data_IF_217749638740
#
_entry.id   IF_217749638740
#
_cell.length_a   1.000
_cell.length_b   1.000
_cell.length_c   1.000
_cell.angle_alpha   90.00
_cell.angle_beta   90.00
_cell.angle_gamma   90.00
#
_symmetry.space_group_name_H-M   'P 1'
#
loop_
_entity.id
_entity.type
_entity.pdbx_description
1 polymer ?
2 polymer ?
3 polymer ?
4 polymer ?
5 non-polymer ?
6 non-polymer ?
7 non-polymer ?
8 non-polymer ?
9 non-polymer ?
10 non-polymer ?
11 water ?
#
loop_
_entity_poly.entity_id
_entity_poly.type
_entity_poly.pdbx_seq_one_letter_code
_entity_poly.pdbx_strand_id
2 'polydeoxyribonucleotide' '(DC)(DG)(DG)(DC)(8OG)(DT)(DA)(DC)(DG)' ?
3 'polydeoxyribonucleotide' '(DC)(DG)(DT)(DA)' ?
4 'polydeoxyribonucleotide' '(DG)(DC)(DC)(DG)' ?
#
# COMPACT_ATOMS: atom_id res chain seq x y z
N UNK A 10 -7.90 -23.03 -7.78
CA UNK A 10 -7.27 -21.79 -7.27
C UNK A 10 -5.85 -21.61 -7.80
N UNK A 11 -5.62 -20.58 -8.63
CA UNK A 11 -4.27 -20.37 -9.16
C UNK A 11 -3.31 -19.87 -8.10
N UNK A 12 -2.02 -20.03 -8.39
CA UNK A 12 -1.02 -19.85 -7.35
C UNK A 12 -0.65 -18.39 -7.13
N UNK A 13 -0.81 -17.51 -8.15
CA UNK A 13 -0.48 -16.10 -8.03
C UNK A 13 -1.73 -15.26 -7.78
N UNK A 14 -1.61 -14.25 -6.92
CA UNK A 14 -2.78 -13.44 -6.63
C UNK A 14 -3.29 -12.67 -7.84
N UNK A 15 -2.44 -12.38 -8.82
CA UNK A 15 -2.90 -11.62 -9.98
C UNK A 15 -3.70 -12.46 -10.98
N UNK A 16 -3.85 -13.75 -10.72
CA UNK A 16 -4.61 -14.69 -11.55
C UNK A 16 -6.02 -14.92 -11.07
N UNK A 17 -6.43 -14.25 -9.99
CA UNK A 17 -7.74 -14.52 -9.44
C UNK A 17 -8.34 -13.21 -8.94
N UNK A 18 -9.65 -13.05 -9.02
CA UNK A 18 -10.26 -11.86 -8.42
C UNK A 18 -10.24 -11.93 -6.91
N UNK A 19 -9.87 -10.81 -6.30
CA UNK A 19 -9.92 -10.69 -4.84
C UNK A 19 -10.73 -9.45 -4.47
N UNK A 20 -11.92 -9.62 -3.93
CA UNK A 20 -12.77 -8.48 -3.59
C UNK A 20 -12.35 -7.92 -2.24
N UNK A 21 -12.83 -6.71 -2.00
CA UNK A 21 -12.43 -6.01 -0.80
C UNK A 21 -12.99 -6.68 0.43
N UNK A 22 -14.25 -7.09 0.34
CA UNK A 22 -14.88 -7.83 1.42
C UNK A 22 -15.17 -9.25 0.98
N UNK A 23 -15.12 -10.18 1.94
CA UNK A 23 -15.09 -11.57 1.57
C UNK A 23 -15.68 -12.44 2.69
N UNK A 24 -15.37 -13.74 2.67
CA UNK A 24 -16.08 -14.72 3.47
C UNK A 24 -15.18 -15.41 4.46
N UNK A 25 -13.94 -14.93 4.64
CA UNK A 25 -12.99 -15.57 5.53
C UNK A 25 -12.19 -14.52 6.30
N UNK A 26 -12.88 -13.48 6.73
CA UNK A 26 -12.20 -12.29 7.30
C UNK A 26 -11.37 -12.64 8.52
N UNK A 27 -11.95 -13.39 9.47
CA UNK A 27 -11.21 -13.76 10.67
C UNK A 27 -9.98 -14.61 10.40
N UNK A 28 -10.09 -15.57 9.48
CA UNK A 28 -8.95 -16.41 9.18
C UNK A 28 -7.86 -15.60 8.52
N UNK A 29 -8.22 -14.74 7.56
CA UNK A 29 -7.20 -13.96 6.87
C UNK A 29 -6.51 -12.99 7.83
N UNK A 30 -7.27 -12.40 8.77
CA UNK A 30 -6.66 -11.45 9.69
C UNK A 30 -5.63 -12.15 10.57
N UNK A 31 -5.92 -13.38 10.98
CA UNK A 31 -4.97 -14.12 11.82
C UNK A 31 -3.68 -14.39 11.07
N UNK A 32 -3.79 -14.87 9.83
CA UNK A 32 -2.58 -15.13 9.05
C UNK A 32 -1.80 -13.86 8.79
N UNK A 33 -2.50 -12.73 8.63
CA UNK A 33 -1.82 -11.47 8.41
C UNK A 33 -1.09 -10.98 9.66
N UNK A 34 -1.54 -11.36 10.86
CA UNK A 34 -0.76 -11.07 12.07
C UNK A 34 0.58 -11.77 12.01
N UNK A 35 0.55 -13.06 11.64
CA UNK A 35 1.80 -13.80 11.54
C UNK A 35 2.71 -13.24 10.45
N UNK A 36 2.12 -12.78 9.35
CA UNK A 36 2.93 -12.18 8.30
C UNK A 36 3.61 -10.94 8.80
N UNK A 37 2.83 -10.06 9.46
CA UNK A 37 3.38 -8.82 9.99
C UNK A 37 4.51 -9.11 10.97
N UNK A 38 4.30 -10.07 11.87
CA UNK A 38 5.33 -10.39 12.84
C UNK A 38 6.57 -10.93 12.18
N UNK A 39 6.41 -11.75 11.15
CA UNK A 39 7.59 -12.20 10.39
C UNK A 39 8.35 -11.02 9.80
N UNK A 40 7.65 -9.99 9.31
CA UNK A 40 8.33 -8.84 8.78
C UNK A 40 9.12 -8.10 9.84
N UNK A 41 8.57 -8.01 11.04
CA UNK A 41 9.27 -7.33 12.11
C UNK A 41 10.57 -8.04 12.48
N UNK A 42 10.66 -9.34 12.19
CA UNK A 42 11.88 -10.10 12.44
C UNK A 42 12.77 -10.21 11.21
N UNK A 43 12.41 -9.57 10.10
CA UNK A 43 13.23 -9.67 8.91
C UNK A 43 13.05 -10.93 8.09
N UNK A 44 11.99 -11.71 8.35
CA UNK A 44 11.78 -12.98 7.65
C UNK A 44 10.82 -12.72 6.50
N UNK A 45 11.37 -12.19 5.41
CA UNK A 45 10.55 -11.79 4.26
C UNK A 45 9.90 -12.97 3.58
N UNK A 46 10.59 -14.13 3.55
CA UNK A 46 9.97 -15.31 2.95
C UNK A 46 8.73 -15.76 3.68
N UNK A 47 8.83 -15.89 5.01
CA UNK A 47 7.67 -16.24 5.81
C UNK A 47 6.56 -15.20 5.66
N UNK A 48 6.91 -13.90 5.69
CA UNK A 48 5.92 -12.84 5.50
C UNK A 48 5.15 -13.08 4.20
N UNK A 49 5.87 -13.41 3.13
CA UNK A 49 5.19 -13.60 1.85
C UNK A 49 4.25 -14.80 1.89
N UNK A 50 4.71 -15.92 2.43
CA UNK A 50 3.84 -17.09 2.47
C UNK A 50 2.57 -16.82 3.28
N UNK A 51 2.70 -16.20 4.46
CA UNK A 51 1.51 -15.91 5.26
C UNK A 51 0.60 -14.90 4.55
N UNK A 52 1.19 -13.88 3.90
CA UNK A 52 0.36 -12.94 3.14
C UNK A 52 -0.37 -13.63 2.00
N UNK A 53 0.35 -14.50 1.28
CA UNK A 53 -0.26 -15.22 0.15
C UNK A 53 -1.38 -16.15 0.63
N UNK A 54 -1.15 -16.89 1.73
CA UNK A 54 -2.17 -17.78 2.27
C UNK A 54 -3.41 -16.98 2.70
N UNK A 55 -3.21 -15.84 3.36
CA UNK A 55 -4.34 -14.98 3.69
C UNK A 55 -5.08 -14.56 2.44
N UNK A 56 -4.34 -14.18 1.39
CA UNK A 56 -4.97 -13.70 0.18
C UNK A 56 -5.79 -14.79 -0.51
N UNK A 57 -5.30 -16.04 -0.48
CA UNK A 57 -6.07 -17.15 -1.03
C UNK A 57 -7.44 -17.23 -0.36
N UNK A 58 -7.49 -17.06 0.96
CA UNK A 58 -8.78 -17.16 1.62
C UNK A 58 -9.70 -16.00 1.24
N UNK A 59 -9.14 -14.82 1.01
CA UNK A 59 -9.94 -13.70 0.54
C UNK A 59 -10.61 -13.98 -0.80
N UNK A 60 -9.98 -14.81 -1.62
CA UNK A 60 -10.45 -15.10 -2.98
C UNK A 60 -11.46 -16.25 -3.03
N UNK A 61 -11.66 -16.96 -1.91
CA UNK A 61 -12.61 -18.07 -1.91
C UNK A 61 -14.06 -17.58 -2.00
N UNK A 62 -14.95 -18.39 -2.56
CA UNK A 62 -16.34 -17.98 -2.76
C UNK A 62 -17.23 -18.17 -1.56
N UNK A 63 -16.74 -18.79 -0.49
CA UNK A 63 -17.56 -19.06 0.68
C UNK A 63 -16.66 -19.33 1.87
N UNK A 64 -17.20 -19.40 3.10
CA UNK A 64 -16.34 -19.62 4.26
C UNK A 64 -15.70 -21.00 4.28
N UNK A 65 -14.44 -21.02 4.72
CA UNK A 65 -13.84 -22.29 5.15
C UNK A 65 -14.45 -22.71 6.50
N UNK A 66 -15.03 -23.90 6.53
CA UNK A 66 -15.63 -24.46 7.73
C UNK A 66 -14.94 -25.73 8.20
N UNK A 67 -14.20 -26.41 7.32
CA UNK A 67 -13.56 -27.67 7.67
C UNK A 67 -12.16 -27.66 7.08
N UNK A 68 -11.27 -28.33 7.81
CA UNK A 68 -9.87 -28.36 7.43
C UNK A 68 -9.69 -28.96 6.05
N UNK A 69 -10.54 -29.91 5.68
CA UNK A 69 -10.41 -30.54 4.37
C UNK A 69 -10.57 -29.56 3.22
N UNK A 70 -11.23 -28.42 3.43
CA UNK A 70 -11.37 -27.43 2.37
C UNK A 70 -10.05 -26.75 2.05
N UNK A 71 -9.01 -26.92 2.86
CA UNK A 71 -7.71 -26.36 2.53
C UNK A 71 -6.92 -27.25 1.59
N UNK A 72 -7.33 -28.51 1.43
CA UNK A 72 -6.61 -29.43 0.56
C UNK A 72 -6.54 -28.89 -0.86
N UNK A 73 -5.34 -28.85 -1.39
CA UNK A 73 -5.17 -28.37 -2.74
C UNK A 73 -5.06 -26.87 -2.85
N UNK A 74 -5.29 -26.10 -1.79
CA UNK A 74 -5.15 -24.65 -1.93
C UNK A 74 -3.68 -24.27 -1.94
N UNK A 75 -3.26 -23.39 -2.83
CA UNK A 75 -1.85 -22.97 -2.82
C UNK A 75 -1.52 -22.18 -1.57
N UNK A 76 -0.30 -22.34 -1.08
CA UNK A 76 0.31 -21.60 0.03
C UNK A 76 -0.18 -22.06 1.38
N UNK A 77 -0.94 -23.17 1.44
CA UNK A 77 -1.31 -23.79 2.70
C UNK A 77 -0.49 -25.06 2.87
N UNK A 78 0.41 -25.02 3.83
CA UNK A 78 1.11 -26.21 4.26
C UNK A 78 0.87 -26.42 5.73
N UNK A 79 1.84 -27.06 6.39
CA UNK A 79 1.61 -27.49 7.76
C UNK A 79 1.30 -26.32 8.68
N UNK A 80 2.03 -25.21 8.56
CA UNK A 80 1.91 -24.11 9.52
C UNK A 80 0.61 -23.34 9.33
N UNK A 81 0.34 -22.86 8.11
CA UNK A 81 -0.89 -22.09 7.89
C UNK A 81 -2.12 -22.95 8.11
N UNK A 82 -2.04 -24.25 7.79
CA UNK A 82 -3.18 -25.15 8.01
C UNK A 82 -3.45 -25.32 9.49
N UNK A 83 -2.39 -25.38 10.31
CA UNK A 83 -2.60 -25.54 11.75
C UNK A 83 -3.23 -24.28 12.34
N UNK A 84 -2.82 -23.10 11.85
CA UNK A 84 -3.44 -21.86 12.31
C UNK A 84 -4.93 -21.92 12.04
N UNK A 85 -5.32 -22.27 10.82
CA UNK A 85 -6.73 -22.33 10.46
C UNK A 85 -7.45 -23.37 11.29
N UNK A 86 -6.82 -24.54 11.50
CA UNK A 86 -7.44 -25.62 12.27
C UNK A 86 -7.77 -25.15 13.67
N UNK A 87 -6.82 -24.44 14.31
CA UNK A 87 -7.06 -23.99 15.67
C UNK A 87 -8.18 -22.97 15.72
N UNK A 88 -8.24 -22.09 14.73
CA UNK A 88 -9.31 -21.11 14.72
C UNK A 88 -10.67 -21.77 14.53
N UNK A 89 -10.76 -22.78 13.67
CA UNK A 89 -12.02 -23.48 13.41
C UNK A 89 -12.46 -24.25 14.64
N UNK A 90 -11.51 -24.85 15.34
CA UNK A 90 -11.78 -25.73 16.45
C UNK A 90 -12.03 -24.98 17.75
N UNK A 91 -11.34 -23.85 17.98
CA UNK A 91 -11.36 -23.16 19.25
C UNK A 91 -11.67 -21.67 19.17
N UNK A 92 -11.74 -21.08 17.97
CA UNK A 92 -12.00 -19.67 17.82
C UNK A 92 -10.80 -18.78 18.03
N UNK A 93 -9.65 -19.37 18.32
CA UNK A 93 -8.44 -18.63 18.63
C UNK A 93 -7.25 -19.54 18.32
N UNK A 94 -6.17 -18.94 17.84
CA UNK A 94 -4.92 -19.62 17.58
C UNK A 94 -3.89 -19.14 18.60
N UNK A 95 -3.35 -20.08 19.40
CA UNK A 95 -2.51 -19.67 20.50
C UNK A 95 -1.27 -18.92 20.01
N UNK A 96 -0.68 -19.35 18.90
CA UNK A 96 0.49 -18.64 18.38
C UNK A 96 0.15 -17.21 18.02
N UNK A 97 -0.99 -17.01 17.36
CA UNK A 97 -1.42 -15.67 16.98
C UNK A 97 -1.63 -14.81 18.22
N UNK A 98 -2.29 -15.37 19.25
CA UNK A 98 -2.55 -14.58 20.45
C UNK A 98 -1.28 -14.26 21.21
N UNK A 99 -0.30 -15.16 21.20
CA UNK A 99 0.98 -14.87 21.82
C UNK A 99 1.69 -13.75 21.09
N UNK A 100 1.65 -13.75 19.77
CA UNK A 100 2.22 -12.62 19.03
C UNK A 100 1.53 -11.33 19.42
N UNK A 101 0.19 -11.34 19.40
CA UNK A 101 -0.58 -10.13 19.67
C UNK A 101 -0.20 -9.49 20.99
N UNK A 102 -0.07 -10.28 22.03
CA UNK A 102 0.20 -9.67 23.32
C UNK A 102 1.68 -9.44 23.59
N UNK A 103 2.57 -9.81 22.66
CA UNK A 103 3.99 -9.69 22.95
C UNK A 103 4.46 -8.25 22.89
N UNK A 104 5.38 -7.92 23.80
CA UNK A 104 5.94 -6.58 23.85
C UNK A 104 6.66 -6.26 22.56
N UNK A 105 7.33 -7.25 21.99
CA UNK A 105 8.03 -7.04 20.74
C UNK A 105 7.06 -6.68 19.62
N UNK A 106 6.00 -7.45 19.44
CA UNK A 106 5.06 -7.15 18.37
C UNK A 106 4.42 -5.79 18.57
N UNK A 107 3.93 -5.51 19.79
CA UNK A 107 3.19 -4.28 20.01
C UNK A 107 4.07 -3.05 19.79
N UNK A 108 5.33 -3.10 20.25
CA UNK A 108 6.23 -1.96 20.09
C UNK A 108 6.67 -1.79 18.65
N UNK A 109 7.01 -2.89 17.97
CA UNK A 109 7.41 -2.76 16.57
C UNK A 109 6.25 -2.24 15.73
N UNK A 110 5.03 -2.68 16.05
CA UNK A 110 3.88 -2.14 15.34
C UNK A 110 3.74 -0.65 15.61
N UNK A 111 3.84 -0.24 16.87
CA UNK A 111 3.71 1.18 17.21
C UNK A 111 4.76 2.01 16.50
N UNK A 112 6.01 1.57 16.57
CA UNK A 112 7.09 2.37 15.98
C UNK A 112 7.03 2.39 14.44
N UNK A 113 6.82 1.23 13.80
CA UNK A 113 6.82 1.24 12.33
C UNK A 113 5.62 1.99 11.78
N UNK A 114 4.57 2.20 12.58
CA UNK A 114 3.42 2.98 12.16
C UNK A 114 3.76 4.46 12.04
N UNK A 115 4.89 4.89 12.62
CA UNK A 115 5.29 6.29 12.55
C UNK A 115 5.81 6.58 11.14
N UNK A 116 5.38 7.70 10.54
CA UNK A 116 5.91 8.14 9.27
C UNK A 116 7.38 8.53 9.44
N UNK A 117 8.27 7.89 8.68
CA UNK A 117 9.70 8.08 8.81
C UNK A 117 10.43 7.00 9.55
N UNK A 118 9.71 6.00 10.08
CA UNK A 118 10.28 4.89 10.82
C UNK A 118 9.95 3.60 10.10
N UNK A 119 10.98 2.84 9.74
CA UNK A 119 10.81 1.51 9.22
C UNK A 119 11.21 0.43 10.21
N UNK A 120 11.21 -0.82 9.73
CA UNK A 120 11.53 -1.95 10.61
C UNK A 120 12.93 -1.77 11.21
N UNK A 121 13.90 -1.40 10.38
CA UNK A 121 15.26 -1.34 10.89
C UNK A 121 15.42 -0.28 11.98
N UNK A 122 14.79 0.88 11.81
CA UNK A 122 14.88 1.89 12.86
C UNK A 122 14.12 1.44 14.11
N UNK A 123 12.88 0.93 13.93
CA UNK A 123 12.09 0.45 15.06
C UNK A 123 12.84 -0.61 15.86
N UNK A 124 13.47 -1.56 15.15
CA UNK A 124 14.20 -2.61 15.82
C UNK A 124 15.37 -2.06 16.61
N UNK A 125 16.08 -1.07 16.07
CA UNK A 125 17.20 -0.49 16.78
C UNK A 125 16.75 0.25 18.03
N UNK A 126 15.64 0.99 17.94
CA UNK A 126 15.07 1.62 19.13
C UNK A 126 14.62 0.57 20.14
N UNK A 127 14.00 -0.52 19.68
CA UNK A 127 13.55 -1.57 20.56
C UNK A 127 14.72 -2.14 21.36
N UNK A 128 15.84 -2.40 20.67
CA UNK A 128 17.00 -2.99 21.31
C UNK A 128 17.63 -2.01 22.30
N UNK A 129 17.49 -0.71 22.05
CA UNK A 129 17.97 0.32 22.97
C UNK A 129 17.08 0.48 24.20
N UNK A 130 15.96 -0.23 24.26
CA UNK A 130 15.07 -0.16 25.36
C UNK A 130 13.87 0.74 25.19
N UNK A 131 13.72 1.39 24.04
CA UNK A 131 12.60 2.30 23.87
C UNK A 131 11.32 1.52 23.61
N UNK A 132 10.20 2.04 24.14
CA UNK A 132 8.93 1.31 24.07
C UNK A 132 7.72 2.16 23.72
N UNK A 133 7.71 3.47 24.00
CA UNK A 133 6.54 4.31 23.80
C UNK A 133 6.87 5.53 22.96
N UNK A 134 5.84 6.17 22.40
CA UNK A 134 6.05 7.39 21.63
C UNK A 134 6.67 8.46 22.51
N UNK A 135 6.26 8.53 23.77
CA UNK A 135 6.88 9.53 24.65
C UNK A 135 8.36 9.23 24.92
N UNK A 136 8.75 7.96 24.94
CA UNK A 136 10.17 7.66 24.98
C UNK A 136 10.92 8.30 23.83
N UNK A 137 10.29 8.34 22.65
CA UNK A 137 10.94 8.92 21.49
C UNK A 137 10.95 10.43 21.58
N UNK A 138 9.85 11.01 22.04
CA UNK A 138 9.77 12.46 22.16
C UNK A 138 10.79 12.99 23.16
N UNK A 139 11.09 12.22 24.21
CA UNK A 139 12.06 12.67 25.22
C UNK A 139 13.46 12.82 24.65
N UNK A 140 13.80 12.04 23.62
CA UNK A 140 15.16 12.01 23.07
C UNK A 140 15.17 12.45 21.61
N UNK A 141 14.75 13.69 21.32
CA UNK A 141 14.53 14.10 19.92
C UNK A 141 15.81 14.27 19.14
N UNK A 142 16.96 14.23 19.81
CA UNK A 142 18.23 14.29 19.10
C UNK A 142 18.38 13.10 18.18
N UNK A 143 17.76 11.97 18.54
CA UNK A 143 17.84 10.78 17.72
C UNK A 143 16.82 10.76 16.59
N UNK A 144 16.16 11.88 16.26
CA UNK A 144 15.09 11.83 15.26
C UNK A 144 15.43 12.66 14.03
N UNK A 145 15.04 12.15 12.87
CA UNK A 145 15.16 12.94 11.66
C UNK A 145 14.03 13.95 11.61
N UNK A 146 14.18 14.97 10.77
CA UNK A 146 13.08 15.92 10.56
C UNK A 146 11.81 15.18 10.14
N UNK A 147 11.94 14.17 9.28
CA UNK A 147 10.77 13.42 8.85
C UNK A 147 10.10 12.73 10.03
N UNK A 148 10.91 12.10 10.88
CA UNK A 148 10.36 11.40 12.04
C UNK A 148 9.77 12.37 13.03
N UNK A 149 10.37 13.56 13.16
CA UNK A 149 9.78 14.56 14.06
C UNK A 149 8.37 14.91 13.60
N UNK A 150 8.20 15.14 12.29
CA UNK A 150 6.87 15.41 11.75
C UNK A 150 5.94 14.23 11.94
N UNK A 151 6.42 13.02 11.66
CA UNK A 151 5.58 11.83 11.87
C UNK A 151 5.12 11.68 13.31
N UNK A 152 5.99 12.01 14.28
CA UNK A 152 5.64 11.87 15.68
C UNK A 152 4.71 13.00 16.12
N UNK A 153 4.98 14.24 15.66
CA UNK A 153 4.07 15.35 15.99
C UNK A 153 2.67 15.08 15.50
N UNK A 154 2.54 14.55 14.29
CA UNK A 154 1.26 14.32 13.65
C UNK A 154 0.71 12.93 13.84
N UNK A 155 1.32 12.14 14.71
CA UNK A 155 0.98 10.71 14.79
C UNK A 155 -0.50 10.49 15.09
N UNK A 156 -1.07 11.26 16.03
CA UNK A 156 -2.45 11.03 16.42
C UNK A 156 -3.39 11.25 15.23
N UNK A 157 -3.24 12.38 14.54
CA UNK A 157 -4.10 12.60 13.37
C UNK A 157 -3.88 11.54 12.32
N UNK A 158 -2.63 11.12 12.11
CA UNK A 158 -2.35 10.17 11.04
C UNK A 158 -2.83 8.78 11.38
N UNK A 159 -3.17 8.55 12.63
CA UNK A 159 -3.74 7.28 13.05
C UNK A 159 -5.25 7.21 12.87
N UNK A 160 -5.87 8.30 12.53
CA UNK A 160 -7.32 8.41 12.28
C UNK A 160 -7.57 8.07 10.82
N UNK A 161 -8.48 7.17 10.49
CA UNK A 161 -8.72 6.85 9.09
C UNK A 161 -9.14 8.04 8.28
N UNK A 162 -8.56 8.16 7.08
CA UNK A 162 -9.04 9.08 6.06
C UNK A 162 -10.33 8.51 5.50
N UNK A 163 -11.35 9.35 5.39
CA UNK A 163 -12.65 8.87 4.92
C UNK A 163 -12.81 9.19 3.46
N UNK A 164 -13.53 8.31 2.75
CA UNK A 164 -13.79 8.58 1.35
C UNK A 164 -14.45 9.91 1.24
N UNK A 165 -15.22 10.27 2.25
CA UNK A 165 -15.86 11.55 2.21
C UNK A 165 -14.85 12.71 2.32
N UNK A 166 -13.60 12.47 2.79
CA UNK A 166 -12.54 13.50 2.83
C UNK A 166 -11.86 13.68 1.48
N UNK A 167 -11.90 12.64 0.66
CA UNK A 167 -11.03 12.55 -0.51
C UNK A 167 -11.43 13.57 -1.56
N UNK A 168 -12.73 13.78 -1.74
CA UNK A 168 -13.18 14.66 -2.80
C UNK A 168 -12.71 16.09 -2.55
N UNK A 169 -12.71 16.53 -1.29
CA UNK A 169 -12.25 17.87 -0.98
C UNK A 169 -10.76 18.01 -1.22
N UNK A 170 -9.97 17.00 -0.85
CA UNK A 170 -8.53 17.02 -1.14
C UNK A 170 -8.27 17.03 -2.63
N UNK A 171 -9.03 16.25 -3.39
CA UNK A 171 -8.73 16.20 -4.81
C UNK A 171 -8.98 17.55 -5.47
N UNK A 172 -10.00 18.26 -5.01
CA UNK A 172 -10.28 19.55 -5.63
C UNK A 172 -9.14 20.52 -5.36
N UNK A 173 -8.59 20.49 -4.16
CA UNK A 173 -7.49 21.37 -3.78
C UNK A 173 -6.24 21.05 -4.61
N UNK A 174 -5.95 19.76 -4.79
CA UNK A 174 -4.82 19.35 -5.60
C UNK A 174 -5.01 19.75 -7.06
N UNK A 175 -6.20 19.52 -7.60
CA UNK A 175 -6.49 19.93 -8.98
C UNK A 175 -6.32 21.42 -9.20
N UNK A 176 -6.70 22.25 -8.24
CA UNK A 176 -6.51 23.68 -8.35
C UNK A 176 -5.04 24.00 -8.52
N UNK A 177 -4.18 23.44 -7.66
CA UNK A 177 -2.75 23.74 -7.72
C UNK A 177 -2.16 23.20 -9.02
N UNK A 178 -2.57 21.99 -9.40
CA UNK A 178 -2.05 21.34 -10.61
C UNK A 178 -2.43 22.15 -11.84
N UNK A 179 -3.67 22.66 -11.88
CA UNK A 179 -4.12 23.49 -13.00
C UNK A 179 -3.36 24.78 -13.18
N UNK A 180 -2.89 25.39 -12.08
CA UNK A 180 -2.08 26.60 -12.21
C UNK A 180 -0.67 26.24 -12.60
N UNK A 181 -0.20 25.11 -12.09
CA UNK A 181 1.16 24.70 -12.39
C UNK A 181 1.30 24.33 -13.86
N UNK A 182 0.29 23.67 -14.41
CA UNK A 182 0.33 23.20 -15.80
C UNK A 182 -1.10 23.00 -16.30
N UNK A 183 -1.69 24.00 -16.92
CA UNK A 183 -3.00 23.82 -17.53
C UNK A 183 -3.08 22.57 -18.41
N UNK A 184 -4.18 21.84 -18.24
CA UNK A 184 -4.38 20.59 -18.93
C UNK A 184 -3.96 19.36 -18.16
N UNK A 185 -3.15 19.53 -17.12
CA UNK A 185 -2.71 18.36 -16.36
C UNK A 185 -3.88 17.83 -15.57
N UNK A 186 -3.86 16.51 -15.37
CA UNK A 186 -4.97 15.82 -14.72
C UNK A 186 -4.51 15.13 -13.45
N UNK A 187 -5.49 14.90 -12.59
CA UNK A 187 -5.29 14.27 -11.29
C UNK A 187 -6.18 13.05 -11.23
N UNK A 188 -5.59 11.87 -10.99
CA UNK A 188 -6.35 10.64 -10.87
C UNK A 188 -6.19 10.06 -9.46
N UNK A 189 -7.31 9.71 -8.82
CA UNK A 189 -7.28 9.03 -7.51
C UNK A 189 -6.81 7.60 -7.70
N UNK A 190 -5.77 7.21 -6.95
CA UNK A 190 -5.24 5.84 -7.03
C UNK A 190 -5.29 5.20 -5.65
N UNK A 191 -4.34 4.29 -5.35
CA UNK A 191 -4.28 3.59 -4.08
C UNK A 191 -5.58 2.90 -3.68
N UNK A 192 -5.75 2.74 -2.38
CA UNK A 192 -6.82 1.89 -1.88
C UNK A 192 -8.20 2.43 -2.18
N UNK A 193 -8.36 3.77 -2.25
CA UNK A 193 -9.68 4.30 -2.60
C UNK A 193 -10.11 3.91 -3.99
N UNK A 194 -9.19 3.81 -4.93
CA UNK A 194 -9.58 3.36 -6.26
C UNK A 194 -10.01 1.88 -6.26
N UNK A 195 -9.52 1.09 -5.32
CA UNK A 195 -9.96 -0.29 -5.15
C UNK A 195 -11.27 -0.44 -4.41
N UNK A 196 -11.89 0.67 -4.05
CA UNK A 196 -13.19 0.66 -3.39
C UNK A 196 -13.14 0.80 -1.90
N UNK A 197 -11.96 0.98 -1.31
CA UNK A 197 -11.90 1.14 0.15
C UNK A 197 -12.68 2.36 0.59
N UNK A 198 -13.36 2.24 1.72
CA UNK A 198 -14.09 3.37 2.28
C UNK A 198 -13.24 4.23 3.18
N UNK A 199 -12.09 3.73 3.61
CA UNK A 199 -11.17 4.45 4.49
C UNK A 199 -9.76 4.19 3.98
N UNK A 200 -8.81 4.98 4.46
CA UNK A 200 -7.43 4.77 4.11
C UNK A 200 -6.50 5.37 5.11
N UNK A 201 -5.21 5.02 4.97
CA UNK A 201 -4.15 5.62 5.76
C UNK A 201 -3.66 6.90 5.14
N UNK A 202 -3.99 7.09 3.86
CA UNK A 202 -3.56 8.25 3.12
C UNK A 202 -4.43 8.38 1.89
N UNK A 203 -4.16 9.42 1.08
CA UNK A 203 -4.75 9.55 -0.24
C UNK A 203 -3.61 9.57 -1.24
N UNK A 204 -3.75 8.79 -2.31
CA UNK A 204 -2.74 8.64 -3.35
C UNK A 204 -3.27 9.20 -4.67
N UNK A 205 -2.52 10.14 -5.25
CA UNK A 205 -2.91 10.79 -6.50
C UNK A 205 -1.83 10.68 -7.55
N UNK A 206 -2.25 10.39 -8.77
CA UNK A 206 -1.38 10.27 -9.94
C UNK A 206 -1.67 11.40 -10.91
N UNK A 207 -0.65 12.15 -11.29
CA UNK A 207 -0.77 13.35 -12.12
C UNK A 207 -0.07 13.13 -13.46
N UNK A 208 -0.72 13.53 -14.56
CA UNK A 208 -0.07 13.45 -15.87
C UNK A 208 -0.57 14.62 -16.71
N UNK A 209 -0.17 14.65 -17.98
CA UNK A 209 -0.61 15.66 -18.96
C UNK A 209 -0.71 14.95 -20.29
N UNK A 210 -1.72 15.28 -21.10
CA UNK A 210 -1.93 14.52 -22.34
C UNK A 210 -0.86 14.71 -23.39
N UNK A 211 -0.03 15.73 -23.27
CA UNK A 211 1.07 15.97 -24.21
C UNK A 211 2.38 15.47 -23.59
N UNK A 212 2.88 14.38 -24.16
CA UNK A 212 4.11 13.78 -23.69
C UNK A 212 5.23 14.82 -23.53
N UNK A 213 5.82 14.83 -22.35
CA UNK A 213 6.92 15.70 -22.03
C UNK A 213 6.50 16.93 -21.26
N UNK A 214 5.23 17.34 -21.39
CA UNK A 214 4.81 18.55 -20.71
C UNK A 214 4.83 18.37 -19.21
N UNK A 215 4.83 17.12 -18.71
CA UNK A 215 4.81 16.89 -17.27
C UNK A 215 6.18 17.05 -16.61
N UNK A 216 7.24 17.18 -17.40
CA UNK A 216 8.58 17.33 -16.85
C UNK A 216 8.63 18.55 -15.94
N UNK A 217 9.21 18.39 -14.75
CA UNK A 217 9.36 19.51 -13.82
C UNK A 217 8.10 19.93 -13.12
N UNK A 218 7.02 19.15 -13.25
CA UNK A 218 5.71 19.55 -12.74
C UNK A 218 5.61 19.51 -11.22
N UNK A 219 6.10 18.46 -10.58
CA UNK A 219 5.80 18.32 -9.16
C UNK A 219 6.35 19.43 -8.28
N UNK A 220 7.55 19.97 -8.50
CA UNK A 220 7.96 21.13 -7.70
C UNK A 220 7.04 22.30 -7.83
N UNK A 221 6.52 22.50 -9.04
CA UNK A 221 5.60 23.60 -9.28
C UNK A 221 4.30 23.38 -8.50
N UNK A 222 3.83 22.13 -8.44
CA UNK A 222 2.62 21.81 -7.69
C UNK A 222 2.85 22.02 -6.20
N UNK A 223 3.98 21.51 -5.70
CA UNK A 223 4.23 21.58 -4.27
C UNK A 223 4.37 23.03 -3.82
N UNK A 224 5.06 23.86 -4.61
CA UNK A 224 5.23 25.25 -4.24
C UNK A 224 3.89 25.92 -4.07
N UNK A 225 2.97 25.65 -4.99
CA UNK A 225 1.64 26.26 -4.96
C UNK A 225 0.81 25.75 -3.78
N UNK A 226 0.86 24.47 -3.49
CA UNK A 226 0.16 24.00 -2.29
C UNK A 226 0.77 24.60 -1.03
N UNK A 227 2.09 24.73 -0.97
CA UNK A 227 2.73 25.35 0.19
C UNK A 227 2.30 26.80 0.33
N UNK A 228 2.21 27.53 -0.79
CA UNK A 228 1.81 28.93 -0.72
C UNK A 228 0.37 29.10 -0.25
N UNK A 229 -0.48 28.10 -0.47
CA UNK A 229 -1.85 28.13 0.02
C UNK A 229 -1.97 27.69 1.47
N UNK A 230 -0.85 27.42 2.13
CA UNK A 230 -0.87 27.03 3.52
C UNK A 230 -1.35 25.64 3.81
N UNK A 231 -1.37 24.76 2.82
CA UNK A 231 -1.96 23.45 2.99
C UNK A 231 -0.96 22.38 3.34
N UNK A 232 0.32 22.68 3.29
CA UNK A 232 1.33 21.67 3.47
C UNK A 232 1.92 21.81 4.87
N UNK A 233 1.67 20.80 5.68
CA UNK A 233 2.26 20.76 7.00
C UNK A 233 3.65 20.18 6.98
N UNK A 234 3.92 19.29 6.01
CA UNK A 234 5.23 18.68 5.88
C UNK A 234 5.44 18.19 4.46
N UNK A 235 6.59 18.53 3.88
CA UNK A 235 7.08 17.76 2.75
C UNK A 235 8.59 17.88 2.71
N UNK A 236 9.19 17.01 1.92
CA UNK A 236 10.64 16.83 1.91
C UNK A 236 11.42 18.00 1.31
N UNK A 237 10.78 19.04 0.80
CA UNK A 237 11.49 20.17 0.16
C UNK A 237 11.02 21.53 0.66
N UNK A 256 14.48 18.64 -8.04
CA UNK A 256 13.76 17.87 -9.07
C UNK A 256 13.25 16.55 -8.50
N UNK A 257 11.97 16.26 -8.69
CA UNK A 257 11.39 15.03 -8.13
C UNK A 257 10.07 14.73 -8.80
N UNK A 258 9.64 13.45 -8.70
CA UNK A 258 8.40 12.97 -9.30
C UNK A 258 7.47 12.25 -8.34
N UNK A 259 7.89 12.02 -7.09
CA UNK A 259 7.04 11.50 -6.03
C UNK A 259 7.19 12.42 -4.84
N UNK A 260 6.06 12.74 -4.19
CA UNK A 260 6.05 13.55 -2.99
C UNK A 260 5.21 12.87 -1.92
N UNK A 261 5.79 12.73 -0.70
CA UNK A 261 5.11 12.10 0.44
C UNK A 261 4.87 13.21 1.45
N UNK A 262 3.67 13.73 1.53
CA UNK A 262 3.49 14.92 2.35
C UNK A 262 2.36 14.75 3.33
N UNK A 263 2.30 15.70 4.24
CA UNK A 263 1.23 15.80 5.23
C UNK A 263 0.51 17.10 4.93
N UNK A 264 -0.79 16.99 4.70
CA UNK A 264 -1.68 18.06 4.28
C UNK A 264 -2.55 18.50 5.45
N UNK A 265 -2.89 19.78 5.43
CA UNK A 265 -3.91 20.34 6.31
C UNK A 265 -5.29 20.19 5.67
N UNK A 266 -6.12 19.34 6.25
CA UNK A 266 -7.46 19.09 5.75
C UNK A 266 -8.50 19.78 6.63
N UNK A 267 -9.28 20.72 6.08
CA UNK A 267 -10.32 21.38 6.88
C UNK A 267 -11.27 20.39 7.55
N UNK A 268 -11.70 20.77 8.75
CA UNK A 268 -12.67 20.04 9.55
C UNK A 268 -13.58 21.10 10.17
N UNK A 269 -14.78 20.73 10.57
CA UNK A 269 -15.69 21.73 11.15
C UNK A 269 -15.06 22.48 12.31
N UNK A 270 -14.87 23.79 12.14
CA UNK A 270 -14.24 24.59 13.17
C UNK A 270 -12.78 24.33 13.41
N UNK A 271 -12.15 23.46 12.59
CA UNK A 271 -10.74 23.17 12.81
C UNK A 271 -10.19 22.47 11.56
N UNK A 272 -9.23 21.58 11.73
CA UNK A 272 -8.61 20.85 10.64
C UNK A 272 -7.93 19.62 11.22
N UNK A 273 -7.48 18.73 10.31
CA UNK A 273 -6.69 17.58 10.75
C UNK A 273 -5.59 17.33 9.73
N UNK A 274 -4.49 16.74 10.20
CA UNK A 274 -3.39 16.36 9.31
C UNK A 274 -3.70 15.06 8.59
N UNK A 275 -3.40 15.02 7.30
CA UNK A 275 -3.66 13.85 6.45
C UNK A 275 -2.43 13.56 5.60
N UNK A 276 -2.06 12.29 5.48
CA UNK A 276 -1.02 11.93 4.54
C UNK A 276 -1.56 11.92 3.10
N UNK A 277 -0.83 12.58 2.21
CA UNK A 277 -1.16 12.61 0.78
C UNK A 277 0.11 12.28 0.01
N UNK A 278 -0.01 11.37 -0.97
CA UNK A 278 1.07 11.01 -1.87
C UNK A 278 0.74 11.53 -3.26
N UNK A 279 1.70 12.18 -3.89
CA UNK A 279 1.56 12.68 -5.26
C UNK A 279 2.64 12.06 -6.10
N UNK A 280 2.26 11.62 -7.29
CA UNK A 280 3.22 11.04 -8.22
C UNK A 280 2.91 11.60 -9.60
N UNK A 281 3.95 11.92 -10.36
CA UNK A 281 3.81 12.39 -11.72
C UNK A 281 4.34 11.30 -12.64
N UNK A 282 3.64 11.08 -13.73
CA UNK A 282 4.13 10.20 -14.80
C UNK A 282 3.86 10.80 -16.15
N UNK A 283 4.74 10.57 -17.14
CA UNK A 283 4.36 10.91 -18.51
C UNK A 283 3.24 10.04 -19.01
N UNK A 284 2.48 10.59 -19.96
CA UNK A 284 1.26 9.89 -20.38
C UNK A 284 1.61 8.53 -21.01
N UNK A 285 2.81 8.40 -21.62
CA UNK A 285 3.21 7.10 -22.13
C UNK A 285 3.31 6.03 -21.06
N UNK A 286 3.65 6.44 -19.83
CA UNK A 286 3.80 5.52 -18.71
C UNK A 286 2.56 5.47 -17.84
N UNK A 287 1.58 6.33 -18.08
CA UNK A 287 0.43 6.44 -17.19
C UNK A 287 -0.24 5.10 -16.90
N UNK A 288 -0.49 4.20 -17.87
CA UNK A 288 -1.13 2.93 -17.51
C UNK A 288 -0.31 2.10 -16.52
N UNK A 289 1.00 2.14 -16.67
CA UNK A 289 1.86 1.39 -15.76
C UNK A 289 1.87 2.01 -14.38
N UNK A 290 1.85 3.33 -14.32
CA UNK A 290 1.85 4.01 -13.03
C UNK A 290 0.52 3.82 -12.35
N UNK A 291 -0.58 3.94 -13.11
CA UNK A 291 -1.89 3.69 -12.56
C UNK A 291 -1.99 2.28 -12.00
N UNK A 292 -1.55 1.29 -12.78
CA UNK A 292 -1.59 -0.08 -12.30
C UNK A 292 -0.77 -0.23 -11.02
N UNK A 293 0.45 0.28 -11.03
CA UNK A 293 1.30 0.12 -9.85
C UNK A 293 0.76 0.81 -8.60
N UNK A 294 0.32 2.04 -8.75
CA UNK A 294 -0.14 2.82 -7.61
C UNK A 294 -1.55 2.47 -7.17
N UNK A 295 -2.29 1.66 -7.96
CA UNK A 295 -3.60 1.20 -7.49
C UNK A 295 -3.50 -0.05 -6.62
N UNK A 296 -2.40 -0.78 -6.69
CA UNK A 296 -2.20 -1.89 -5.75
C UNK A 296 -3.16 -3.04 -5.95
N UNK A 297 -3.44 -3.79 -4.88
CA UNK A 297 -2.80 -3.70 -3.59
C UNK A 297 -1.29 -3.96 -3.70
N UNK A 298 -0.60 -3.68 -2.57
CA UNK A 298 0.83 -3.97 -2.55
C UNK A 298 1.13 -5.44 -2.88
N UNK A 299 0.41 -6.36 -2.24
CA UNK A 299 0.67 -7.77 -2.54
C UNK A 299 0.29 -8.09 -3.98
N UNK A 300 -0.80 -7.50 -4.49
CA UNK A 300 -1.17 -7.75 -5.87
C UNK A 300 -0.04 -7.35 -6.82
N UNK A 301 0.60 -6.19 -6.57
CA UNK A 301 1.66 -5.73 -7.46
C UNK A 301 2.92 -6.59 -7.36
N UNK A 302 3.32 -7.00 -6.15
CA UNK A 302 4.45 -7.90 -5.98
C UNK A 302 4.20 -9.19 -6.73
N UNK A 303 2.98 -9.71 -6.59
CA UNK A 303 2.60 -10.96 -7.27
C UNK A 303 2.58 -10.78 -8.79
N UNK A 304 2.07 -9.64 -9.27
CA UNK A 304 2.05 -9.37 -10.71
C UNK A 304 3.45 -9.25 -11.28
N UNK A 305 4.34 -8.56 -10.55
CA UNK A 305 5.71 -8.43 -11.03
C UNK A 305 6.45 -9.76 -10.97
N UNK A 306 6.14 -10.58 -9.96
CA UNK A 306 6.73 -11.92 -9.85
C UNK A 306 6.24 -12.80 -10.99
N UNK A 307 4.93 -12.73 -11.27
CA UNK A 307 4.35 -13.48 -12.38
C UNK A 307 4.96 -13.07 -13.73
N UNK A 308 5.03 -11.77 -13.98
CA UNK A 308 5.60 -11.28 -15.22
C UNK A 308 6.98 -11.88 -15.45
N UNK A 309 7.84 -11.77 -14.45
CA UNK A 309 9.24 -12.16 -14.64
C UNK A 309 9.37 -13.67 -14.70
N UNK A 310 8.77 -14.39 -13.76
CA UNK A 310 8.99 -15.83 -13.63
C UNK A 310 8.19 -16.63 -14.64
N UNK A 311 6.97 -16.20 -14.97
CA UNK A 311 6.14 -16.96 -15.89
C UNK A 311 6.22 -16.47 -17.33
N UNK A 312 6.44 -15.16 -17.54
CA UNK A 312 6.45 -14.59 -18.87
C UNK A 312 7.80 -14.06 -19.32
N UNK A 313 8.80 -14.03 -18.44
CA UNK A 313 10.09 -13.48 -18.82
C UNK A 313 10.15 -12.00 -19.10
N UNK A 314 9.20 -11.24 -18.58
CA UNK A 314 9.11 -9.81 -18.82
C UNK A 314 9.25 -9.09 -17.48
N UNK A 315 9.86 -7.90 -17.51
CA UNK A 315 10.17 -7.16 -16.29
C UNK A 315 9.22 -5.97 -16.18
N UNK A 316 8.41 -5.97 -15.11
CA UNK A 316 7.35 -4.99 -14.89
C UNK A 316 7.71 -4.03 -13.77
N UNK A 317 7.47 -2.74 -14.00
CA UNK A 317 7.49 -1.77 -12.91
C UNK A 317 6.49 -0.68 -13.21
N UNK A 318 6.51 0.40 -12.41
CA UNK A 318 5.51 1.45 -12.58
C UNK A 318 5.81 2.39 -13.73
N UNK A 319 6.87 2.10 -14.48
CA UNK A 319 7.24 2.87 -15.66
C UNK A 319 6.99 2.12 -16.96
N UNK A 320 6.88 0.79 -16.95
CA UNK A 320 6.86 0.07 -18.22
C UNK A 320 7.02 -1.42 -18.01
N UNK A 321 7.04 -2.12 -19.15
CA UNK A 321 7.12 -3.59 -19.20
C UNK A 321 8.17 -3.92 -20.24
N UNK A 322 9.26 -4.54 -19.81
CA UNK A 322 10.45 -4.70 -20.65
C UNK A 322 10.63 -6.15 -21.02
N UNK A 323 10.87 -6.38 -22.31
CA UNK A 323 11.27 -7.69 -22.81
C UNK A 323 12.79 -7.73 -22.87
N UNK A 324 13.47 -8.48 -22.00
CA UNK A 324 14.94 -8.41 -21.93
C UNK A 324 15.61 -9.17 -23.04
N UNK A 325 14.87 -9.99 -23.79
CA UNK A 325 15.45 -10.66 -24.96
C UNK A 325 15.47 -9.74 -26.18
N UNK A 326 14.32 -9.16 -26.54
CA UNK A 326 14.28 -8.17 -27.61
C UNK A 326 14.83 -6.81 -27.20
N UNK A 327 14.97 -6.54 -25.91
CA UNK A 327 15.40 -5.24 -25.41
C UNK A 327 14.43 -4.15 -25.87
N UNK A 328 13.13 -4.42 -25.69
CA UNK A 328 12.07 -3.53 -26.09
C UNK A 328 11.06 -3.35 -24.96
N UNK A 329 10.41 -2.20 -24.96
CA UNK A 329 9.36 -1.86 -23.99
C UNK A 329 8.01 -1.96 -24.66
N UNK A 330 7.06 -2.58 -23.97
CA UNK A 330 5.70 -2.62 -24.46
C UNK A 330 5.07 -1.25 -24.37
N UNK A 331 4.37 -0.86 -25.40
CA UNK A 331 3.54 0.33 -25.32
C UNK A 331 2.22 -0.11 -24.73
N UNK A 332 1.68 0.66 -23.85
CA UNK A 332 0.35 0.38 -23.35
C UNK A 332 -0.41 1.67 -23.31
N UNK A 333 -1.69 1.59 -23.72
CA UNK A 333 -2.59 2.72 -23.65
C UNK A 333 -3.62 2.60 -22.55
N UNK A 334 -3.64 1.46 -21.87
CA UNK A 334 -4.61 1.17 -20.82
C UNK A 334 -4.07 0.06 -19.92
N UNK A 335 -4.65 -0.02 -18.73
CA UNK A 335 -4.40 -1.19 -17.91
C UNK A 335 -4.84 -2.48 -18.62
N UNK A 336 -5.97 -2.44 -19.33
CA UNK A 336 -6.36 -3.61 -20.10
C UNK A 336 -5.25 -4.11 -21.01
N UNK A 337 -4.52 -3.19 -21.67
CA UNK A 337 -3.39 -3.59 -22.53
C UNK A 337 -2.39 -4.39 -21.72
N UNK A 338 -2.08 -3.94 -20.49
CA UNK A 338 -1.03 -4.59 -19.73
C UNK A 338 -1.44 -5.99 -19.34
N UNK A 339 -2.69 -6.18 -18.86
CA UNK A 339 -3.15 -7.54 -18.56
C UNK A 339 -3.09 -8.43 -19.80
N UNK A 340 -3.51 -7.89 -20.96
CA UNK A 340 -3.40 -8.67 -22.19
C UNK A 340 -1.95 -9.06 -22.52
N UNK A 341 -1.02 -8.10 -22.41
CA UNK A 341 0.39 -8.37 -22.68
C UNK A 341 0.87 -9.57 -21.87
N UNK A 342 0.47 -9.62 -20.59
CA UNK A 342 0.88 -10.64 -19.64
C UNK A 342 0.06 -11.91 -19.72
N UNK A 343 -0.91 -12.01 -20.63
CA UNK A 343 -1.70 -13.22 -20.73
C UNK A 343 -2.63 -13.47 -19.57
N UNK A 344 -3.12 -12.42 -18.92
CA UNK A 344 -3.94 -12.51 -17.73
C UNK A 344 -5.33 -11.97 -18.01
N UNK A 345 -6.35 -12.60 -17.45
CA UNK A 345 -7.68 -12.01 -17.54
C UNK A 345 -7.70 -10.68 -16.80
N UNK A 346 -8.36 -9.68 -17.40
CA UNK A 346 -8.42 -8.36 -16.78
C UNK A 346 -9.15 -8.43 -15.44
N UNK A 347 -8.62 -7.69 -14.46
CA UNK A 347 -9.24 -7.51 -13.15
C UNK A 347 -9.44 -6.03 -12.91
N UNK A 348 -10.65 -5.56 -12.70
CA UNK A 348 -10.84 -4.15 -12.33
C UNK A 348 -10.21 -3.88 -10.98
N UNK A 349 -9.99 -2.62 -10.63
CA UNK A 349 -9.32 -2.30 -9.34
C UNK A 349 -9.97 -2.93 -8.12
N UNK A 350 -11.30 -3.00 -8.12
CA UNK A 350 -11.97 -3.54 -6.96
C UNK A 350 -11.77 -5.05 -6.81
N UNK A 351 -11.18 -5.73 -7.79
CA UNK A 351 -10.83 -7.14 -7.66
C UNK A 351 -9.32 -7.36 -7.54
N UNK A 352 -8.59 -6.30 -7.15
CA UNK A 352 -7.16 -6.35 -6.93
C UNK A 352 -6.81 -6.25 -5.45
N UNK A 353 -7.76 -6.58 -4.58
CA UNK A 353 -7.60 -6.43 -3.13
C UNK A 353 -6.94 -7.67 -2.50
N UNK A 354 -5.82 -8.04 -3.10
CA UNK A 354 -5.08 -9.22 -2.61
C UNK A 354 -4.49 -8.90 -1.27
#
# INVERSE_FOLDING_TARGET
GSAAASPAWMPAYACQRPTPLTHHNTGLSEALEILAEAAGFEGSEGRLLTFCRAASVLKALPSPVTTLSQLQGLPHFGEHSSRVVQELLEHGVCEEVERVRRSERYQTMKLFTQIFGVGVKTADRWYREGLRTLDDLREQPQKLTQQQKAGLQHHQDLSTPVLRSDVDALQQVVEEAVGQALPGATVTLTGGFRRGKLQGHDVDFLITHPKEGQEAGLLPRVMCRLQDQGLILYHQHQHSCCESPTRLAQQSHMDAFERSFCIFRLPQPGSWKAVRVDLVVAPVSQFPFALLGWTGSKLFQRELRRFSRKEKGLWLNSHGLFDPEQKTFFQAASEEDIFRHLGLEYLPPEQRNA
#
